data_IF_668750344509
#
_entry.id   IF_668750344509
#
_cell.length_a   1.000
_cell.length_b   1.000
_cell.length_c   1.000
_cell.angle_alpha   90.00
_cell.angle_beta   90.00
_cell.angle_gamma   90.00
#
_symmetry.space_group_name_H-M   'P 1'
#
loop_
_entity.id
_entity.type
_entity.pdbx_description
1 polymer ?
#
# COMPACT_ATOMS: atom_id res chain seq x y z
N UNK A 1 -5.69 -4.38 -17.57
CA UNK A 1 -4.78 -3.11 -17.67
C UNK A 1 -3.51 -3.27 -16.40
N UNK A 2 -3.19 -4.02 -15.59
CA UNK A 2 -1.71 -3.91 -15.02
C UNK A 2 -0.99 -4.63 -15.52
N UNK A 3 -1.61 -5.77 -16.20
CA UNK A 3 -0.52 -6.91 -16.98
C UNK A 3 -0.21 -6.30 -17.91
N UNK A 4 -0.92 -5.54 -18.17
CA UNK A 4 -0.20 -5.11 -19.92
C UNK A 4 0.71 -4.26 -19.52
N UNK A 5 0.36 -3.13 -18.07
CA UNK A 5 1.37 -1.73 -17.83
C UNK A 5 2.36 -2.34 -17.61
N UNK A 6 2.43 -3.92 -17.05
CA UNK A 6 3.96 -4.79 -16.56
C UNK A 6 4.77 -4.62 -17.61
N UNK A 7 4.13 -5.80 -18.70
CA UNK A 7 4.28 -6.10 -20.26
C UNK A 7 4.90 -4.81 -20.93
N UNK A 8 4.09 -3.70 -21.04
CA UNK A 8 4.78 -2.20 -21.29
C UNK A 8 6.05 -1.52 -20.20
N UNK A 9 6.50 -2.36 -19.17
CA UNK A 9 7.36 -1.99 -18.46
C UNK A 9 6.92 -0.37 -18.00
N UNK A 10 5.84 -0.72 -17.91
CA UNK A 10 5.35 1.11 -17.23
C UNK A 10 5.14 1.25 -15.47
N UNK A 11 5.72 -0.41 -14.63
CA UNK A 11 5.70 0.20 -13.34
C UNK A 11 7.05 0.08 -12.63
N UNK A 12 7.38 0.66 -12.31
CA UNK A 12 8.87 0.61 -11.40
C UNK A 12 8.72 0.42 -9.72
N UNK A 13 9.95 0.02 -9.43
CA UNK A 13 9.85 -0.05 -7.71
C UNK A 13 9.55 1.69 -7.20
N UNK A 14 9.22 1.69 -6.20
CA UNK A 14 8.67 3.05 -5.58
C UNK A 14 7.29 3.89 -6.27
N UNK A 15 6.37 3.52 -7.47
CA UNK A 15 5.65 3.44 -7.54
C UNK A 15 4.31 3.91 -7.02
N UNK A 16 3.53 4.54 -6.84
CA UNK A 16 2.48 4.29 -6.02
C UNK A 16 1.18 4.90 -7.12
N UNK A 17 0.24 4.27 -7.49
CA UNK A 17 -1.11 4.41 -8.15
C UNK A 17 -1.83 4.49 -7.18
N UNK A 18 -2.97 5.64 -7.19
CA UNK A 18 -4.11 6.35 -6.89
C UNK A 18 -5.04 5.63 -7.65
N UNK A 19 -6.40 4.96 -7.26
CA UNK A 19 -6.96 4.48 -7.75
C UNK A 19 -8.36 5.39 -7.42
N UNK A 20 -9.73 5.90 -7.56
CA UNK A 20 -10.55 6.18 -7.08
C UNK A 20 -11.23 5.04 -7.26
N UNK A 21 -12.14 4.32 -6.33
CA UNK A 21 -13.25 3.85 -6.59
C UNK A 21 -14.54 4.51 -6.73
N UNK A 22 -14.87 4.78 -7.78
CA UNK A 22 -16.75 5.02 -7.80
C UNK A 22 -17.49 4.25 -7.73
N UNK A 23 -18.12 4.26 -6.52
CA UNK A 23 -19.52 3.24 -6.61
C UNK A 23 -20.75 3.67 -8.02
N UNK A 24 -19.81 3.30 -8.72
CA UNK A 24 -21.21 3.09 -9.85
C UNK A 24 -21.80 2.00 -10.14
N UNK A 25 -22.54 1.42 -9.01
CA UNK A 25 -23.94 1.08 -9.76
C UNK A 25 -24.76 0.76 -7.83
N UNK A 26 -26.30 1.44 -7.99
CA UNK A 26 -27.38 0.58 -7.11
C UNK A 26 -27.48 1.66 -5.96
N UNK A 27 -28.22 2.69 -6.05
CA UNK A 27 -29.44 2.84 -5.52
C UNK A 27 -29.45 3.33 -3.87
N UNK A 28 -29.27 4.18 -3.32
CA UNK A 28 -30.20 4.83 -2.22
C UNK A 28 -29.07 6.09 -1.48
N UNK A 29 -29.71 6.86 -1.80
CA UNK A 29 -29.86 7.94 -0.79
C UNK A 29 -28.19 8.12 0.50
N UNK A 30 -27.23 8.26 0.03
CA UNK A 30 -26.44 9.01 1.13
C UNK A 30 -25.53 10.33 0.02
N UNK A 31 -26.63 11.61 -0.23
CA UNK A 31 -25.79 12.37 -0.61
C UNK A 31 -24.74 12.82 0.55
N UNK A 32 -23.32 12.84 0.10
CA UNK A 32 -22.00 13.14 1.11
C UNK A 32 -21.13 11.85 1.51
N UNK A 33 -21.37 10.65 0.55
CA UNK A 33 -20.18 9.66 0.73
C UNK A 33 -18.57 10.09 0.63
N UNK A 34 -18.03 9.98 1.42
CA UNK A 34 -16.47 10.13 1.20
C UNK A 34 -15.95 9.49 0.00
N UNK A 35 -14.82 10.15 -0.99
CA UNK A 35 -14.27 9.06 -2.02
C UNK A 35 -13.53 8.32 -1.50
N UNK A 36 -13.67 6.90 -1.88
CA UNK A 36 -12.77 5.63 -1.64
C UNK A 36 -11.65 5.71 -2.53
N UNK A 37 -10.10 5.68 -2.13
CA UNK A 37 -9.66 5.43 -3.08
C UNK A 37 -8.46 4.15 -2.70
N UNK A 38 -7.98 3.71 -3.98
CA UNK A 38 -7.15 2.12 -3.62
C UNK A 38 -5.48 3.02 -3.68
N UNK A 39 -4.60 2.98 -2.65
CA UNK A 39 -3.41 2.86 -3.33
C UNK A 39 -2.80 1.98 -3.29
N UNK A 40 -1.97 1.41 -4.88
CA UNK A 40 -1.14 0.56 -5.10
C UNK A 40 0.08 0.74 -5.35
N UNK A 41 1.05 0.48 -4.40
CA UNK A 41 2.32 0.73 -4.03
C UNK A 41 3.09 -0.75 -4.32
N UNK A 42 4.24 -0.32 -5.49
CA UNK A 42 5.00 -1.07 -5.72
C UNK A 42 6.37 -0.81 -5.42
N UNK A 43 6.46 -2.06 -4.44
CA UNK A 43 7.47 -2.19 -3.25
C UNK A 43 7.80 -3.48 -3.59
N UNK A 44 7.59 -4.62 -4.85
CA UNK A 44 8.32 -5.93 -4.73
C UNK A 44 8.27 -6.06 -5.74
N UNK A 45 9.54 -6.52 -6.90
CA UNK A 45 9.87 -7.21 -8.17
C UNK A 45 9.43 -8.81 -8.65
N UNK A 46 9.01 -9.53 -9.49
CA UNK A 46 8.64 -10.36 -10.07
C UNK A 46 9.66 -10.82 -10.90
N UNK A 47 10.49 -12.08 -11.06
CA UNK A 47 11.33 -12.57 -11.63
C UNK A 47 11.47 -14.07 -11.67
N UNK A 48 10.51 -15.03 -12.69
CA UNK A 48 9.94 -16.11 -12.68
C UNK A 48 11.03 -17.19 -13.02
N UNK A 49 12.75 -16.29 -13.60
CA UNK A 49 13.66 -16.81 -13.74
C UNK A 49 14.74 -17.47 -11.96
N UNK A 50 14.52 -16.88 -11.25
CA UNK A 50 14.87 -16.90 -9.52
C UNK A 50 14.11 -18.22 -9.26
N UNK A 51 14.66 -19.10 -8.29
CA UNK A 51 14.75 -19.65 -7.30
C UNK A 51 13.11 -19.69 -6.22
N UNK A 52 13.36 -17.80 -6.19
CA UNK A 52 11.92 -17.11 -5.57
C UNK A 52 11.77 -16.03 -6.51
N UNK A 53 10.39 -16.69 -6.99
CA UNK A 53 10.31 -15.70 -8.00
C UNK A 53 9.88 -13.95 -7.54
N UNK A 54 9.21 -13.87 -6.15
CA UNK A 54 9.08 -12.61 -5.76
C UNK A 54 10.47 -12.21 -4.62
N UNK A 55 10.68 -10.90 -4.99
CA UNK A 55 11.63 -10.33 -4.01
C UNK A 55 10.93 -9.72 -2.47
N UNK A 56 12.20 -9.75 -1.66
CA UNK A 56 11.72 -9.39 -0.15
C UNK A 56 11.34 -7.36 -0.52
N UNK A 57 10.19 -7.64 0.70
CA UNK A 57 9.86 -5.59 0.19
C UNK A 57 11.28 -4.82 0.44
N UNK A 58 10.77 -3.77 -0.74
CA UNK A 58 12.42 -3.23 -0.61
C UNK A 58 11.68 -1.77 0.15
N UNK A 59 12.18 -1.68 1.27
CA UNK A 59 11.92 -0.65 2.75
C UNK A 59 12.35 0.75 2.27
N UNK A 60 13.38 1.16 1.32
CA UNK A 60 13.13 2.81 0.09
C UNK A 60 12.06 2.80 -0.54
N UNK A 61 11.74 1.65 -1.54
CA UNK A 61 10.54 2.01 -2.21
C UNK A 61 9.26 2.27 -1.70
N UNK A 62 9.14 1.50 -0.03
CA UNK A 62 8.05 1.67 0.30
C UNK A 62 7.97 3.09 1.35
N UNK A 63 9.39 3.62 1.95
CA UNK A 63 9.62 4.92 2.24
C UNK A 63 8.94 5.86 1.36
N UNK A 64 9.43 5.94 0.35
CA UNK A 64 8.86 6.12 -0.86
C UNK A 64 7.28 6.75 -1.42
N UNK A 65 6.57 5.26 -1.10
CA UNK A 65 5.35 5.06 -1.28
C UNK A 65 4.70 5.72 -0.21
N UNK A 66 5.06 5.63 0.98
CA UNK A 66 4.29 6.05 2.20
C UNK A 66 4.32 7.38 2.33
N UNK A 67 5.55 7.90 1.94
CA UNK A 67 5.38 9.55 2.12
C UNK A 67 4.44 9.97 1.00
N UNK A 68 4.56 9.47 -0.34
CA UNK A 68 3.18 10.16 -0.94
C UNK A 68 2.16 9.69 -0.93
N UNK A 69 1.63 8.60 -0.07
CA UNK A 69 0.24 7.90 0.21
C UNK A 69 0.04 9.05 1.11
N UNK A 70 0.56 9.57 2.30
CA UNK A 70 0.48 10.02 3.61
C UNK A 70 -0.20 11.78 3.34
N UNK A 71 1.28 11.95 2.30
CA UNK A 71 0.98 13.01 1.97
C UNK A 71 -0.70 13.55 1.26
N UNK A 72 -0.79 12.34 0.02
CA UNK A 72 -2.25 12.75 -0.71
C UNK A 72 -3.81 12.49 0.40
N UNK A 73 -3.36 11.89 1.38
CA UNK A 73 -4.40 11.14 2.29
C UNK A 73 -4.56 12.42 3.59
N UNK A 74 -3.75 13.08 3.94
CA UNK A 74 -3.70 14.49 4.66
C UNK A 74 -4.34 15.50 3.95
N UNK A 75 -3.97 15.78 2.42
CA UNK A 75 -4.80 16.65 1.40
C UNK A 75 -6.60 16.54 1.71
N UNK A 76 -6.47 15.53 1.77
CA UNK A 76 -8.31 14.53 1.23
C UNK A 76 -8.58 14.46 2.82
N UNK A 77 -8.05 14.73 3.58
CA UNK A 77 -8.22 14.64 4.74
C UNK A 77 -8.69 12.99 5.59
N UNK A 78 -8.16 11.82 4.98
CA UNK A 78 -8.29 11.03 4.61
C UNK A 78 -7.57 9.89 5.84
N UNK A 79 -8.15 8.43 6.07
CA UNK A 79 -7.32 8.04 6.78
C UNK A 79 -6.96 6.88 6.00
N UNK A 80 -5.74 5.97 6.42
CA UNK A 80 -4.75 4.89 5.59
C UNK A 80 -5.17 4.00 6.02
N UNK A 81 -5.77 2.59 5.59
CA UNK A 81 -6.14 1.03 6.13
C UNK A 81 -5.56 0.04 5.04
N UNK A 82 -4.63 -0.53 6.03
CA UNK A 82 -3.44 -1.29 4.99
C UNK A 82 -3.50 -2.69 5.85
N UNK A 83 -3.45 -3.97 4.99
CA UNK A 83 -2.78 -5.30 5.68
C UNK A 83 -1.50 -5.31 6.17
N UNK A 84 -0.97 -5.69 7.30
CA UNK A 84 0.33 -6.64 8.16
C UNK A 84 1.08 -7.07 6.89
N UNK A 85 2.05 -6.37 6.00
CA UNK A 85 2.86 -6.82 5.26
C UNK A 85 4.36 -7.47 5.66
N UNK A 86 4.92 -8.31 5.01
CA UNK A 86 5.99 -9.00 6.08
C UNK A 86 5.67 -9.88 6.32
N UNK A 87 4.66 -11.10 6.12
CA UNK A 87 4.38 -12.24 6.92
C UNK A 87 5.02 -13.30 6.38
N UNK A 88 6.10 -13.47 5.90
CA UNK A 88 6.86 -14.58 5.34
C UNK A 88 7.42 -15.31 5.89
N UNK A 89 8.38 -15.43 6.53
CA UNK A 89 9.31 -16.18 7.26
C UNK A 89 10.01 -15.51 8.40
N UNK A 90 10.64 -16.26 9.33
CA UNK A 90 10.78 -16.22 10.77
C UNK A 90 12.07 -15.32 10.88
N UNK A 91 12.07 -14.38 9.92
CA UNK A 91 12.87 -12.94 10.16
C UNK A 91 12.23 -11.32 10.14
N UNK A 92 11.01 -11.82 10.06
CA UNK A 92 9.42 -10.95 9.49
C UNK A 92 9.37 -9.99 11.12
N UNK A 93 10.10 -10.09 12.35
CA UNK A 93 9.93 -9.24 13.95
C UNK A 93 10.61 -8.07 13.07
N UNK A 94 11.93 -8.12 12.37
CA UNK A 94 13.33 -7.11 12.33
C UNK A 94 12.48 -5.93 10.93
N UNK A 95 11.71 -6.58 10.13
CA UNK A 95 11.48 -6.24 8.94
C UNK A 95 10.30 -4.80 9.37
N UNK A 96 9.39 -5.94 10.08
CA UNK A 96 7.78 -5.12 10.33
C UNK A 96 7.70 -4.14 11.30
N UNK A 97 9.18 -4.43 12.36
CA UNK A 97 9.47 -3.16 13.21
C UNK A 97 9.73 -1.87 12.36
N UNK A 98 10.97 -2.19 11.26
CA UNK A 98 11.27 -0.80 10.12
C UNK A 98 10.11 -0.17 10.05
N UNK A 99 9.36 -1.28 9.44
CA UNK A 99 8.45 -0.65 8.45
C UNK A 99 7.31 0.00 9.43
N UNK A 100 6.80 -0.28 10.78
CA UNK A 100 6.17 0.13 11.81
C UNK A 100 6.33 2.11 12.30
N UNK A 101 8.08 1.95 12.28
CA UNK A 101 8.64 3.32 12.32
C UNK A 101 8.26 4.06 11.83
N UNK A 102 8.41 3.51 10.42
CA UNK A 102 7.74 4.33 8.83
C UNK A 102 6.06 4.82 8.86
N UNK A 103 5.58 3.76 9.17
CA UNK A 103 3.94 4.29 9.73
C UNK A 103 3.48 5.43 10.53
N UNK A 104 4.40 4.93 11.75
CA UNK A 104 4.73 5.79 13.09
C UNK A 104 4.95 7.51 12.24
N UNK A 105 5.97 7.32 11.91
CA UNK A 105 6.71 8.64 11.50
C UNK A 105 5.89 9.04 10.46
N UNK A 106 5.11 8.59 9.51
CA UNK A 106 4.16 9.44 8.76
C UNK A 106 3.19 9.35 9.27
N UNK A 107 2.45 8.99 9.74
CA UNK A 107 1.04 9.35 10.39
C UNK A 107 1.46 10.50 11.71
N UNK A 108 2.42 10.39 11.95
CA UNK A 108 3.25 12.18 12.88
C UNK A 108 3.44 13.31 12.07
N UNK A 109 3.91 12.99 11.36
CA UNK A 109 4.44 13.86 9.96
C UNK A 109 3.33 14.93 9.22
N UNK A 110 2.19 13.49 8.69
CA UNK A 110 1.06 14.09 7.97
C UNK A 110 0.07 14.15 8.71
N UNK A 111 -0.13 13.88 10.13
CA UNK A 111 -1.14 14.80 10.80
C UNK A 111 -2.41 12.99 10.59
N UNK A 112 -2.19 12.39 10.27
CA UNK A 112 -3.07 10.82 9.74
C UNK A 112 -3.29 9.70 10.31
N UNK A 113 -4.28 9.54 10.45
CA UNK A 113 -4.95 8.03 10.96
C UNK A 113 -3.89 6.99 10.11
N UNK A 114 -3.43 5.90 10.93
CA UNK A 114 -3.31 5.01 10.12
C UNK A 114 -3.72 4.00 10.48
N UNK A 115 -4.35 2.69 9.92
CA UNK A 115 -4.84 1.19 10.26
C UNK A 115 -4.11 0.57 9.85
N UNK A 116 -4.13 -0.48 10.45
CA UNK A 116 -3.21 -1.86 10.20
C UNK A 116 -4.04 -3.24 10.40
N UNK A 117 -4.46 -4.01 9.37
CA UNK A 117 -4.71 -5.13 9.88
C UNK A 117 -3.96 -6.38 9.60
N UNK A 118 -4.24 -7.55 10.96
CA UNK A 118 -3.82 -8.34 11.40
C UNK A 118 -4.83 -9.77 10.58
N UNK A 119 -4.33 -10.03 9.53
CA UNK A 119 -5.60 -11.41 9.09
C UNK A 119 -5.05 -12.54 9.70
N UNK A 120 -5.03 -13.57 10.46
CA UNK A 120 -4.91 -14.54 10.61
C UNK A 120 -4.97 -15.58 9.16
N UNK A 121 -3.69 -16.17 8.47
CA UNK A 121 -3.99 -16.92 7.79
C UNK A 121 -5.04 -18.29 8.36
N UNK A 122 -6.15 -18.74 7.51
CA UNK A 122 -6.73 -19.73 8.02
C UNK A 122 -6.10 -20.61 7.95
N UNK A 123 -5.61 -21.52 9.13
CA UNK A 123 -4.58 -23.11 9.12
C UNK A 123 -5.49 -24.31 8.18
#
# INVERSE_FOLDING_TARGET
MYRQAYEFRDLHLGDLHLIRINEENGGLGVEGGSPWWVALAVVQSYNPRRKIPRSSISIPDLEQCLSKVSFAASQNSASIHMPRIGYQDGSDRSQWYTVERLLRKYASVDGIKIYVYYHPRSS
#
